data_IF_300593849741
#
_entry.id   IF_300593849741
#
_cell.length_a   1.000
_cell.length_b   1.000
_cell.length_c   1.000
_cell.angle_alpha   90.00
_cell.angle_beta   90.00
_cell.angle_gamma   90.00
#
_symmetry.space_group_name_H-M   'P 1'
#
loop_
_entity.id
_entity.type
_entity.pdbx_description
1 polymer ?
#
# COMPACT_ATOMS: atom_id res chain seq x y z
N UNK A 1 -1.37 28.48 -8.94
CA UNK A 1 -2.08 27.81 -7.99
C UNK A 1 -1.02 27.13 -7.29
N UNK A 2 -1.60 27.14 -5.86
CA UNK A 2 -0.27 27.06 -4.70
C UNK A 2 -1.33 25.80 -4.02
N UNK A 3 -0.79 24.46 -3.86
CA UNK A 3 -1.69 23.53 -3.30
C UNK A 3 -1.00 23.38 -1.53
N UNK A 4 -1.63 22.79 -0.78
CA UNK A 4 -1.28 22.22 0.42
C UNK A 4 -1.29 21.25 0.24
N UNK A 5 -0.63 19.87 0.72
CA UNK A 5 -0.89 18.67 0.55
C UNK A 5 -0.42 18.11 2.20
N UNK A 6 -1.36 17.86 2.76
CA UNK A 6 -1.76 17.31 4.07
C UNK A 6 -1.19 15.98 4.47
N UNK A 7 -0.22 14.90 5.10
CA UNK A 7 -0.24 13.51 5.05
C UNK A 7 0.30 13.79 6.34
N UNK A 8 0.54 12.24 6.74
CA UNK A 8 1.46 11.62 7.76
C UNK A 8 3.47 10.86 7.22
N UNK A 9 2.80 10.37 6.14
CA UNK A 9 4.36 9.85 5.40
C UNK A 9 4.65 10.61 4.36
N UNK A 10 6.00 10.50 4.51
CA UNK A 10 7.03 11.48 3.34
C UNK A 10 8.12 11.18 3.73
N UNK A 11 8.95 11.02 2.08
CA UNK A 11 10.27 10.74 2.73
C UNK A 11 11.41 11.38 3.04
N UNK A 12 12.59 11.26 4.15
CA UNK A 12 12.37 9.90 4.58
C UNK A 12 11.54 8.91 5.26
N UNK A 13 10.40 9.69 6.05
CA UNK A 13 9.97 8.48 6.97
C UNK A 13 8.60 8.20 6.00
N UNK A 14 8.44 6.89 5.05
CA UNK A 14 7.33 6.18 4.23
C UNK A 14 7.52 5.24 4.94
N UNK A 15 6.07 4.79 5.42
CA UNK A 15 5.94 3.49 5.88
C UNK A 15 5.10 2.50 5.08
N UNK A 16 4.19 3.23 3.90
CA UNK A 16 3.35 2.39 3.15
C UNK A 16 3.02 3.30 1.99
N UNK A 17 2.25 2.41 1.54
CA UNK A 17 1.80 2.85 -0.02
C UNK A 17 1.35 4.20 0.09
N UNK A 18 0.55 4.86 1.08
CA UNK A 18 -0.02 6.17 0.92
C UNK A 18 1.28 7.41 0.61
N UNK A 19 1.94 7.02 1.94
CA UNK A 19 3.32 7.54 1.92
C UNK A 19 4.16 7.75 0.25
N UNK A 20 4.02 6.51 -0.21
CA UNK A 20 4.80 6.57 -1.80
C UNK A 20 3.69 7.13 -2.84
N UNK A 21 2.32 7.24 -2.43
CA UNK A 21 1.60 7.74 -3.31
C UNK A 21 1.83 9.64 -3.38
N UNK A 22 1.67 10.15 -2.20
CA UNK A 22 2.23 11.28 -1.91
C UNK A 22 3.48 11.95 -2.42
N UNK A 23 4.82 10.95 -2.39
CA UNK A 23 6.14 11.30 -2.96
C UNK A 23 6.02 11.12 -4.26
N UNK A 24 5.01 10.63 -5.12
CA UNK A 24 5.54 10.96 -6.31
C UNK A 24 4.20 11.70 -6.97
N UNK A 25 3.32 12.07 -6.50
CA UNK A 25 2.35 12.75 -6.62
C UNK A 25 2.90 14.14 -6.68
N UNK A 26 3.01 14.62 -5.17
CA UNK A 26 4.04 15.93 -5.37
C UNK A 26 5.09 16.13 -6.16
N UNK A 27 5.31 15.40 -6.28
CA UNK A 27 6.91 15.64 -7.26
C UNK A 27 6.34 15.69 -8.58
N UNK A 28 5.35 15.22 -9.50
CA UNK A 28 4.98 15.40 -10.52
C UNK A 28 3.95 16.31 -11.11
N UNK A 29 2.79 17.24 -9.56
CA UNK A 29 2.06 18.39 -9.93
C UNK A 29 3.22 19.41 -9.56
N UNK A 30 4.16 19.64 -9.11
CA UNK A 30 5.30 20.63 -8.55
C UNK A 30 6.42 20.69 -9.84
N UNK A 31 6.20 19.74 -11.08
CA UNK A 31 6.11 20.20 -12.31
C UNK A 31 5.62 21.25 -13.20
N UNK A 32 4.49 21.48 -12.68
CA UNK A 32 3.26 22.12 -13.09
C UNK A 32 2.78 23.39 -12.63
N UNK A 33 2.36 23.43 -10.85
CA UNK A 33 2.21 24.05 -9.83
C UNK A 33 2.80 23.96 -8.52
N UNK A 34 2.69 25.53 -7.85
CA UNK A 34 3.41 25.49 -6.69
C UNK A 34 2.56 24.49 -5.55
N UNK A 35 3.35 23.42 -5.13
CA UNK A 35 3.14 22.37 -4.32
C UNK A 35 4.02 22.65 -2.91
N UNK A 36 3.25 22.95 -1.18
CA UNK A 36 3.64 22.72 -0.17
C UNK A 36 3.13 21.71 0.58
N UNK A 37 4.45 20.53 0.78
CA UNK A 37 3.73 19.38 1.94
C UNK A 37 3.42 19.43 2.81
N UNK A 38 2.93 19.49 3.54
CA UNK A 38 2.84 19.10 5.43
C UNK A 38 3.00 17.67 5.89
N UNK A 39 3.94 17.40 6.80
CA UNK A 39 4.15 16.07 6.87
C UNK A 39 4.43 15.89 8.43
N UNK A 40 4.74 14.58 8.63
CA UNK A 40 4.83 14.39 10.33
C UNK A 40 6.51 14.23 10.19
N UNK A 41 7.17 14.42 11.11
CA UNK A 41 8.75 14.21 11.43
C UNK A 41 9.27 15.83 11.06
N UNK A 42 10.66 15.59 11.42
CA UNK A 42 11.53 17.00 11.60
C UNK A 42 12.26 16.82 10.27
N UNK A 43 11.86 17.66 9.10
CA UNK A 43 12.21 17.93 7.95
C UNK A 43 11.63 18.88 7.29
N UNK A 44 12.63 19.30 6.60
CA UNK A 44 12.48 20.89 5.75
C UNK A 44 13.23 21.02 4.33
N UNK A 45 12.90 21.35 3.68
CA UNK A 45 13.12 21.49 1.91
C UNK A 45 12.55 22.35 1.04
N UNK A 46 13.05 22.98 0.23
CA UNK A 46 12.84 23.81 -1.13
C UNK A 46 13.43 23.58 -2.28
N UNK A 47 12.29 23.30 -3.06
CA UNK A 47 13.40 22.93 -4.21
C UNK A 47 12.48 23.53 -5.47
N UNK A 48 11.82 25.12 -4.80
CA UNK A 48 11.60 25.70 -6.17
C UNK A 48 9.76 25.75 -5.54
N UNK A 49 9.05 24.79 -6.57
CA UNK A 49 7.64 24.81 -6.57
C UNK A 49 7.38 23.34 -5.71
N UNK A 50 8.35 22.81 -5.51
CA UNK A 50 7.98 21.92 -4.26
C UNK A 50 8.49 22.57 -2.54
N UNK A 51 7.45 22.68 -1.92
CA UNK A 51 8.21 22.71 -0.29
C UNK A 51 7.69 21.35 0.27
N UNK A 52 8.56 21.25 1.38
CA UNK A 52 7.62 20.04 2.12
C UNK A 52 8.76 20.99 3.50
N UNK A 53 7.50 20.60 4.68
CA UNK A 53 7.63 20.91 5.81
C UNK A 53 7.22 20.08 6.74
N UNK A 54 7.99 19.41 7.72
CA UNK A 54 7.96 18.31 8.56
C UNK A 54 7.42 18.90 10.03
N UNK A 55 6.11 18.38 10.63
CA UNK A 55 6.27 18.81 11.90
C UNK A 55 5.84 17.74 13.07
N UNK A 56 5.78 17.68 14.40
CA UNK A 56 6.34 16.59 15.56
C UNK A 56 4.75 17.02 16.16
N UNK A 57 4.07 16.53 16.80
CA UNK A 57 3.30 16.26 17.85
C UNK A 57 3.70 17.53 18.88
N UNK A 58 3.19 18.63 19.04
CA UNK A 58 3.59 19.74 20.50
C UNK A 58 3.22 18.72 21.82
N UNK A 59 4.60 18.81 22.45
CA UNK A 59 5.17 17.93 23.66
C UNK A 59 3.75 18.66 24.98
N UNK A 60 3.45 19.69 25.03
CA UNK A 60 2.45 20.14 25.50
C UNK A 60 1.19 19.41 26.07
N UNK A 61 0.61 18.99 24.94
CA UNK A 61 -0.43 18.47 24.37
C UNK A 61 -0.91 16.66 24.47
N UNK A 62 0.51 16.30 23.99
CA UNK A 62 0.58 14.75 23.72
C UNK A 62 1.33 14.09 24.49
N UNK A 63 2.19 14.79 25.15
CA UNK A 63 3.66 14.23 26.00
C UNK A 63 2.89 13.26 26.73
N UNK A 64 1.93 13.47 28.22
CA UNK A 64 1.35 12.57 28.96
C UNK A 64 0.27 11.40 28.48
N UNK A 65 0.54 11.25 27.23
CA UNK A 65 -0.76 10.56 26.36
C UNK A 65 -0.87 8.61 26.49
N UNK A 66 -1.37 8.36 27.38
CA UNK A 66 -1.80 6.95 27.11
C UNK A 66 -1.26 6.41 26.15
N UNK A 67 -0.41 5.22 25.90
CA UNK A 67 0.23 4.46 24.97
C UNK A 67 -1.03 4.12 24.09
N UNK A 68 -2.17 4.08 24.27
CA UNK A 68 -3.47 3.06 23.88
C UNK A 68 -4.01 4.17 22.92
N UNK A 69 -3.73 5.65 23.10
CA UNK A 69 -4.68 6.50 22.67
C UNK A 69 -3.30 7.95 21.42
N UNK A 70 -2.10 7.50 22.28
CA UNK A 70 -1.39 8.39 21.67
C UNK A 70 -1.55 8.43 20.26
N UNK A 71 -1.55 7.53 19.12
CA UNK A 71 -1.17 7.70 17.60
C UNK A 71 -2.95 8.87 17.19
N UNK A 72 -3.47 8.48 18.04
CA UNK A 72 -5.01 9.62 18.01
C UNK A 72 -4.85 10.62 18.15
N UNK A 73 -4.25 11.06 19.66
CA UNK A 73 -4.35 12.21 20.24
C UNK A 73 -3.32 13.16 19.55
N UNK A 74 -1.85 12.26 18.78
CA UNK A 74 -0.84 12.70 18.07
C UNK A 74 -1.70 13.45 16.88
N UNK A 75 -2.29 12.35 15.59
CA UNK A 75 -2.40 12.67 14.83
C UNK A 75 -3.60 14.25 14.80
N UNK A 76 -4.20 14.14 15.91
CA UNK A 76 -5.52 15.37 16.12
C UNK A 76 -4.88 16.65 16.51
N UNK A 77 -3.40 16.54 17.21
CA UNK A 77 -2.62 17.72 17.57
C UNK A 77 -1.69 17.92 16.45
N UNK A 78 -1.42 17.63 15.66
CA UNK A 78 -1.09 17.64 14.17
C UNK A 78 -1.66 18.21 13.39
N UNK A 79 -2.89 17.81 13.66
CA UNK A 79 -3.48 18.30 12.37
C UNK A 79 -3.76 20.17 12.54
N UNK A 80 -4.10 20.47 14.00
CA UNK A 80 -4.82 21.87 14.66
C UNK A 80 -3.13 22.29 14.28
N UNK A 81 -2.11 22.22 14.62
CA UNK A 81 -0.33 22.92 13.92
C UNK A 81 -0.65 23.39 13.18
N UNK A 82 -0.95 22.01 12.20
CA UNK A 82 -0.58 22.41 10.56
C UNK A 82 -1.11 23.23 10.02
N UNK A 83 -2.56 23.19 10.25
CA UNK A 83 -3.52 24.18 9.83
C UNK A 83 -3.08 25.60 10.19
N UNK A 84 -2.57 26.32 11.20
CA UNK A 84 -2.05 27.16 12.02
C UNK A 84 -1.03 27.92 10.36
N UNK A 85 -0.35 26.82 10.43
CA UNK A 85 0.63 26.96 9.34
C UNK A 85 0.29 27.29 7.61
N UNK A 86 -0.69 26.87 7.08
CA UNK A 86 -1.11 27.30 6.08
C UNK A 86 -1.42 28.38 5.46
N UNK A 87 -0.25 29.08 4.93
CA UNK A 87 0.25 30.25 4.25
C UNK A 87 -1.51 30.69 3.33
N UNK A 88 -0.65 31.24 2.52
CA UNK A 88 -1.84 31.48 1.16
C UNK A 88 -1.59 30.13 0.33
N UNK A 89 -2.79 29.60 0.64
CA UNK A 89 -2.85 28.02 -0.15
C UNK A 89 -4.27 28.79 -0.92
N UNK A 90 -4.44 27.81 -2.11
CA UNK A 90 -5.76 28.18 -3.05
C UNK A 90 -6.47 26.82 -2.57
N UNK A 91 -5.69 25.89 -2.38
CA UNK A 91 -6.28 24.42 -1.93
C UNK A 91 -6.09 23.43 -0.93
N UNK A 92 -6.22 22.75 -0.01
CA UNK A 92 -5.43 22.01 1.11
C UNK A 92 -6.39 20.18 0.13
N UNK A 93 -5.30 19.67 0.01
CA UNK A 93 -5.35 18.19 -0.13
C UNK A 93 -4.91 17.38 0.91
N UNK A 94 -5.91 16.21 1.91
CA UNK A 94 -5.13 15.88 2.44
C UNK A 94 -5.14 13.90 2.48
N UNK A 95 -4.17 13.33 2.57
CA UNK A 95 -4.10 12.17 2.70
C UNK A 95 -4.27 10.95 3.91
N UNK A 96 -5.32 10.26 4.03
CA UNK A 96 -5.77 9.27 5.72
C UNK A 96 -6.47 10.26 6.00
N UNK A 97 -6.68 9.46 7.35
CA UNK A 97 -7.79 10.15 8.39
C UNK A 97 -6.25 11.07 9.12
N UNK A 98 -5.61 10.52 9.20
CA UNK A 98 -4.01 11.03 10.12
C UNK A 98 -4.31 12.55 9.62
N UNK A 99 -4.43 12.98 8.88
CA UNK A 99 -4.16 14.26 7.84
C UNK A 99 -5.58 15.22 7.63
N UNK A 100 -6.71 14.34 7.62
CA UNK A 100 -7.94 14.97 7.01
C UNK A 100 -8.71 15.97 7.86
N UNK A 101 -8.40 15.81 9.51
CA UNK A 101 -8.79 17.01 10.42
C UNK A 101 -8.43 18.50 9.49
N UNK A 102 -6.81 18.49 9.44
CA UNK A 102 -6.30 19.60 8.60
C UNK A 102 -6.92 20.49 7.68
N UNK A 103 -7.28 19.77 6.60
CA UNK A 103 -8.31 20.11 5.48
C UNK A 103 -9.98 20.32 5.86
N UNK A 104 -9.90 19.75 7.05
CA UNK A 104 -11.44 20.10 7.26
C UNK A 104 -11.34 21.57 8.16
N UNK A 105 -10.84 21.93 8.75
CA UNK A 105 -10.68 22.93 9.73
C UNK A 105 -10.26 24.11 8.56
N UNK A 106 -9.38 23.62 7.73
CA UNK A 106 -8.82 24.56 6.82
C UNK A 106 -10.18 25.06 6.03
N UNK A 107 -11.06 24.38 5.77
CA UNK A 107 -12.51 24.79 4.50
C UNK A 107 -13.33 25.58 5.69
N UNK A 108 -13.68 24.58 6.95
CA UNK A 108 -14.21 25.69 8.08
C UNK A 108 -14.02 27.31 8.63
N UNK A 109 -12.23 27.07 8.39
CA UNK A 109 -12.12 28.59 8.98
C UNK A 109 -11.63 29.57 7.90
N UNK A 110 -11.40 29.04 7.28
CA UNK A 110 -10.30 30.01 6.14
C UNK A 110 -11.09 29.67 4.24
N UNK A 111 -12.55 28.86 4.21
CA UNK A 111 -13.06 28.92 2.99
C UNK A 111 -12.24 27.82 2.53
N UNK A 112 -11.10 27.85 2.53
CA UNK A 112 -10.08 27.01 1.31
C UNK A 112 -11.00 25.58 0.76
N UNK A 113 -10.84 25.34 -0.49
CA UNK A 113 -11.85 23.84 -1.14
C UNK A 113 -10.81 22.69 -0.30
N UNK A 114 -11.35 21.89 -0.04
CA UNK A 114 -11.00 20.56 0.42
C UNK A 114 -10.96 19.50 -0.09
N UNK A 115 -10.11 18.94 -0.82
CA UNK A 115 -9.63 17.57 -1.27
C UNK A 115 -9.29 16.57 -0.10
N UNK A 116 -10.10 14.95 -0.19
CA UNK A 116 -9.33 14.25 0.74
C UNK A 116 -9.01 12.72 -0.12
N UNK A 117 -7.82 12.33 -0.57
CA UNK A 117 -7.73 10.90 -0.89
C UNK A 117 -7.83 10.06 0.51
N UNK A 118 -8.37 9.12 0.00
CA UNK A 118 -8.85 7.76 1.09
C UNK A 118 -7.75 6.59 -0.07
N UNK A 119 -6.70 6.05 0.96
CA UNK A 119 -5.88 5.09 1.00
C UNK A 119 -6.82 3.44 1.38
N UNK A 120 -7.49 4.03 2.18
CA UNK A 120 -7.94 2.88 2.93
C UNK A 120 -9.27 3.85 3.77
N UNK A 121 -10.14 2.59 4.31
CA UNK A 121 -11.57 3.09 5.05
C UNK A 121 -11.18 2.52 6.49
N UNK A 122 -11.15 3.13 7.97
CA UNK A 122 -11.56 2.46 8.62
C UNK A 122 -12.57 1.56 8.95
N UNK A 123 -13.76 1.62 8.71
CA UNK A 123 -14.94 0.53 8.82
C UNK A 123 -14.51 -0.61 8.19
N UNK A 124 -13.44 -0.65 7.29
CA UNK A 124 -12.72 -2.19 6.39
C UNK A 124 -12.20 -2.47 7.38
N UNK A 125 -11.56 -1.67 7.81
CA UNK A 125 -9.88 -2.08 9.25
C UNK A 125 -10.50 -2.34 10.48
N UNK A 126 -12.09 -3.36 10.57
CA UNK A 126 -11.32 -3.29 11.99
C UNK A 126 -10.64 -3.97 13.15
N UNK A 127 -9.90 -5.05 12.58
CA UNK A 127 -8.54 -5.18 13.29
C UNK A 127 -7.65 -4.09 13.08
N UNK A 128 -7.78 -2.92 12.99
CA UNK A 128 -6.84 -1.51 12.84
C UNK A 128 -7.52 -1.57 15.06
N UNK A 129 -8.47 -1.63 15.70
CA UNK A 129 -8.51 -2.11 17.05
C UNK A 129 -7.45 -2.49 17.60
N UNK A 130 -7.27 -3.51 17.29
CA UNK A 130 -5.78 -4.42 17.64
C UNK A 130 -4.58 -3.26 17.84
N UNK A 131 -4.44 -2.06 16.78
CA UNK A 131 -3.51 -1.54 16.89
C UNK A 131 -3.80 -0.19 17.36
N UNK A 132 -4.55 0.49 17.92
CA UNK A 132 -5.36 1.45 17.87
C UNK A 132 -5.99 1.45 19.32
N UNK A 133 -6.33 0.11 19.40
CA UNK A 133 -7.41 0.35 20.91
C UNK A 133 -8.18 1.07 21.07
N UNK A 134 -8.46 1.86 21.73
CA UNK A 134 -10.14 2.78 22.23
C UNK A 134 -9.52 4.18 21.12
N UNK A 135 -8.40 4.21 20.45
CA UNK A 135 -8.38 5.23 19.65
C UNK A 135 -8.80 5.35 18.46
N UNK A 136 -9.12 3.67 17.56
CA UNK A 136 -10.14 3.87 16.67
C UNK A 136 -11.60 4.39 16.70
N UNK A 137 -11.87 4.31 17.42
CA UNK A 137 -13.42 5.39 17.95
C UNK A 137 -12.88 6.84 17.18
N UNK A 138 -11.65 7.10 17.73
CA UNK A 138 -11.72 8.60 17.20
C UNK A 138 -11.30 8.93 15.73
N UNK A 139 -10.55 7.70 15.25
CA UNK A 139 -9.86 7.83 13.63
C UNK A 139 -11.20 7.50 13.03
N UNK A 140 -11.81 6.71 13.52
CA UNK A 140 -13.26 6.33 12.42
C UNK A 140 -13.95 7.73 12.78
N UNK A 141 -13.91 8.63 13.37
CA UNK A 141 -14.98 10.02 13.83
C UNK A 141 -14.11 10.80 13.07
N UNK A 142 -13.00 11.08 12.52
CA UNK A 142 -12.10 11.59 11.87
C UNK A 142 -12.11 11.60 10.46
N UNK A 143 -12.14 10.24 10.13
CA UNK A 143 -12.67 9.79 8.84
C UNK A 143 -13.56 10.20 7.97
N UNK A 144 -14.97 9.35 9.31
CA UNK A 144 -16.11 10.22 8.82
C UNK A 144 -16.27 11.71 8.94
N UNK A 145 -15.99 12.05 9.37
CA UNK A 145 -16.12 13.94 9.63
C UNK A 145 -15.69 14.52 8.12
N UNK A 146 -14.32 14.44 7.90
CA UNK A 146 -14.17 14.91 6.98
C UNK A 146 -14.15 14.08 5.48
N UNK A 147 -14.61 12.98 5.12
CA UNK A 147 -15.01 12.49 3.91
C UNK A 147 -16.47 13.19 3.32
N UNK A 148 -17.51 12.83 4.52
CA UNK A 148 -18.91 13.52 4.49
C UNK A 148 -18.88 15.49 4.07
N UNK A 149 -17.55 16.06 4.52
CA UNK A 149 -17.33 17.30 4.09
C UNK A 149 -16.68 18.13 3.55
N UNK A 150 -15.42 16.92 2.96
CA UNK A 150 -15.00 17.23 1.61
C UNK A 150 -15.77 17.93 0.04
N UNK A 151 -14.92 18.38 -0.38
CA UNK A 151 -15.44 19.14 -1.67
C UNK A 151 -15.40 18.01 -3.27
N UNK A 152 -14.46 17.45 -2.84
CA UNK A 152 -13.97 16.07 -3.44
C UNK A 152 -13.46 15.37 -2.50
N UNK A 153 -13.92 13.93 -2.82
CA UNK A 153 -13.11 12.57 -2.25
C UNK A 153 -12.54 12.06 -3.64
N UNK A 154 -11.22 11.90 -3.10
CA UNK A 154 -10.59 10.70 -4.62
C UNK A 154 -10.13 9.31 -4.24
N UNK A 155 -11.59 8.64 -4.46
CA UNK A 155 -10.71 7.03 -4.75
C UNK A 155 -10.67 6.98 -5.18
N UNK A 156 -9.00 5.47 -4.43
CA UNK A 156 -8.04 4.87 -5.32
C UNK A 156 -8.33 4.10 -6.24
N UNK A 157 -9.80 3.52 -6.78
CA UNK A 157 -10.60 2.43 -7.35
C UNK A 157 -11.64 2.87 -7.38
N UNK A 158 -12.35 2.07 -8.45
CA UNK A 158 -13.60 2.19 -8.34
C UNK A 158 -13.92 1.23 -7.22
N UNK A 159 -13.22 0.13 -6.46
CA UNK A 159 -13.37 -0.19 -5.43
C UNK A 159 -13.41 0.28 -4.56
N UNK A 160 -12.98 1.50 -4.55
CA UNK A 160 -12.41 2.24 -2.87
C UNK A 160 -13.97 2.93 -3.10
N UNK A 161 -14.18 3.39 -4.37
CA UNK A 161 -15.38 4.28 -4.19
C UNK A 161 -16.53 3.14 -4.18
N UNK A 162 -17.13 2.47 -4.44
CA UNK A 162 -17.93 1.33 -3.70
C UNK A 162 -18.02 1.16 -1.98
N UNK A 163 -16.62 0.58 -1.72
CA UNK A 163 -16.54 1.14 -0.13
C UNK A 163 -16.95 2.03 0.82
N UNK A 164 -16.77 3.63 0.05
CA UNK A 164 -17.05 4.82 0.60
C UNK A 164 -18.39 4.93 0.47
N UNK A 165 -19.31 4.27 -0.53
CA UNK A 165 -20.56 4.33 -0.67
C UNK A 165 -21.24 3.44 0.38
N UNK A 166 -20.58 2.54 0.37
CA UNK A 166 -21.32 1.61 1.45
C UNK A 166 -21.09 2.08 2.67
N UNK A 167 -19.81 2.66 3.08
CA UNK A 167 -19.18 2.77 4.89
C UNK A 167 -20.07 4.40 5.19
N UNK A 168 -20.29 5.17 4.14
CA UNK A 168 -20.51 6.31 4.27
C UNK A 168 -21.63 6.61 3.26
N UNK A 169 -22.52 6.22 3.70
CA UNK A 169 -24.47 6.72 2.30
C UNK A 169 -24.27 7.92 2.73
N UNK A 170 -24.43 8.97 3.19
CA UNK A 170 -24.88 10.31 3.26
C UNK A 170 -23.84 10.96 2.54
N UNK A 171 -22.93 10.50 1.92
CA UNK A 171 -22.01 11.57 1.09
C UNK A 171 -22.48 11.13 -0.40
N UNK A 172 -22.67 12.44 -0.74
CA UNK A 172 -22.90 12.60 -2.64
C UNK A 172 -21.94 12.13 -3.38
N UNK A 173 -22.34 11.01 -3.85
CA UNK A 173 -21.68 10.03 -5.00
C UNK A 173 -21.07 11.25 -6.04
N UNK A 174 -21.44 12.61 -6.18
CA UNK A 174 -20.75 13.34 -7.41
C UNK A 174 -19.82 13.83 -6.88
N UNK A 175 -19.47 13.82 -5.35
CA UNK A 175 -18.20 13.95 -5.03
C UNK A 175 -16.92 13.48 -4.95
N UNK A 176 -17.31 12.16 -5.06
CA UNK A 176 -16.22 11.03 -5.66
C UNK A 176 -15.69 10.38 -6.80
N UNK A 177 -14.86 11.15 -7.14
CA UNK A 177 -14.00 11.17 -8.27
C UNK A 177 -12.89 9.87 -8.15
N UNK A 178 -12.66 8.56 -9.20
CA UNK A 178 -11.95 7.47 -8.96
C UNK A 178 -10.57 8.31 -9.78
N UNK A 179 -9.23 8.48 -8.97
CA UNK A 179 -8.37 8.58 -9.82
C UNK A 179 -7.04 7.57 -8.83
N UNK A 180 -6.28 6.88 -9.93
CA UNK A 180 -5.73 5.51 -9.34
C UNK A 180 -4.41 6.22 -9.01
N UNK A 181 -3.55 5.38 -8.10
CA UNK A 181 -2.27 5.66 -7.93
C UNK A 181 -1.53 5.19 -9.31
N UNK A 182 -0.23 5.53 -9.42
CA UNK A 182 0.55 5.39 -10.38
C UNK A 182 1.76 4.70 -9.96
N UNK A 183 2.96 4.46 -10.83
CA UNK A 183 4.11 3.94 -10.79
C UNK A 183 5.13 4.68 -11.96
N UNK A 184 6.28 4.73 -11.24
CA UNK A 184 7.71 5.36 -11.55
C UNK A 184 7.98 4.49 -12.60
N UNK A 185 7.94 4.73 -13.70
CA UNK A 185 8.52 3.56 -15.41
C UNK A 185 9.68 3.30 -15.36
N UNK A 186 10.53 4.89 -15.06
CA UNK A 186 12.21 4.89 -15.08
C UNK A 186 12.69 4.16 -13.56
N UNK A 187 12.03 4.20 -12.71
CA UNK A 187 12.68 3.72 -11.53
C UNK A 187 12.63 2.08 -11.61
N UNK A 188 11.09 1.65 -11.76
CA UNK A 188 10.94 0.54 -11.67
C UNK A 188 10.81 -0.26 -13.25
N UNK A 189 11.88 -0.87 -13.72
CA UNK A 189 12.19 -1.47 -14.89
C UNK A 189 12.85 -2.90 -14.97
N UNK A 190 12.82 -4.27 -15.20
CA UNK A 190 13.15 -4.89 -15.66
C UNK A 190 15.10 -5.14 -15.74
N UNK A 191 15.39 -6.06 -14.47
CA UNK A 191 17.20 -5.71 -14.21
C UNK A 191 17.78 -6.72 -14.78
N UNK A 192 18.84 -7.47 -15.08
CA UNK A 192 19.59 -8.56 -14.90
C UNK A 192 20.78 -8.51 -14.10
N UNK A 193 20.89 -7.54 -12.60
CA UNK A 193 21.33 -7.63 -11.50
C UNK A 193 20.81 -8.56 -10.36
N UNK A 194 21.58 -9.08 -9.62
CA UNK A 194 21.14 -10.61 -8.99
C UNK A 194 22.33 -10.06 -7.46
N UNK A 195 22.54 -8.79 -7.34
CA UNK A 195 23.28 -8.83 -5.77
C UNK A 195 22.35 -8.85 -4.68
N UNK A 196 21.30 -8.68 -5.01
CA UNK A 196 20.05 -8.49 -3.80
C UNK A 196 19.79 -10.23 -3.64
N UNK A 197 19.91 -10.96 -5.27
CA UNK A 197 19.32 -12.37 -4.76
C UNK A 197 20.61 -13.14 -3.87
N UNK A 198 21.67 -12.67 -4.14
CA UNK A 198 22.93 -13.38 -3.52
C UNK A 198 22.96 -12.92 -2.32
N UNK A 199 22.93 -11.64 -1.74
CA UNK A 199 22.70 -11.18 -0.46
C UNK A 199 21.65 -11.64 0.50
N UNK A 200 20.71 -12.67 -0.06
CA UNK A 200 19.46 -12.99 0.64
C UNK A 200 19.26 -14.40 0.51
N UNK A 201 20.21 -14.59 -0.31
CA UNK A 201 20.68 -16.17 -0.34
C UNK A 201 19.13 -17.03 -0.99
N UNK A 202 19.18 -16.12 -2.28
CA UNK A 202 17.67 -16.83 -3.24
C UNK A 202 18.61 -17.51 -3.83
N UNK A 203 17.94 -18.38 -4.61
CA UNK A 203 18.90 -19.11 -5.82
C UNK A 203 18.42 -18.75 -7.02
N UNK A 204 18.73 -18.15 -7.81
CA UNK A 204 18.37 -17.20 -9.20
C UNK A 204 18.33 -18.48 -10.35
N UNK A 205 19.27 -19.37 -10.59
CA UNK A 205 18.91 -20.47 -11.27
C UNK A 205 17.65 -21.33 -11.08
N UNK A 206 16.88 -21.02 -10.26
CA UNK A 206 15.52 -21.85 -9.59
C UNK A 206 14.32 -20.89 -9.81
N UNK A 207 13.19 -20.55 -10.55
CA UNK A 207 11.81 -20.45 -10.57
C UNK A 207 11.83 -20.25 -8.95
N UNK A 208 11.06 -18.95 -8.90
CA UNK A 208 10.80 -18.76 -7.56
C UNK A 208 9.18 -18.00 -7.58
N UNK A 209 8.75 -18.45 -6.13
CA UNK A 209 7.54 -17.54 -6.19
C UNK A 209 7.56 -16.23 -4.95
N UNK A 210 7.16 -15.08 -5.25
CA UNK A 210 8.03 -13.89 -4.43
C UNK A 210 6.57 -13.32 -3.72
N UNK A 211 6.51 -12.61 -2.59
CA UNK A 211 6.13 -12.07 -1.88
C UNK A 211 6.57 -10.45 -1.69
N UNK A 212 6.40 -9.67 -1.22
CA UNK A 212 6.38 -8.02 -0.90
C UNK A 212 5.29 -7.78 -0.09
N UNK A 213 5.93 -7.39 1.26
CA UNK A 213 5.06 -6.27 2.12
C UNK A 213 5.32 -6.75 3.53
N UNK A 214 4.41 -5.97 4.00
CA UNK A 214 4.32 -5.95 5.70
C UNK A 214 3.67 -6.96 6.27
N UNK A 215 4.44 -7.55 7.08
CA UNK A 215 3.81 -8.44 7.86
C UNK A 215 2.30 -7.94 8.69
N UNK A 216 1.08 -8.13 7.78
CA UNK A 216 0.09 -7.34 8.31
C UNK A 216 -1.29 -8.62 8.04
N UNK A 217 -2.20 -8.71 8.62
CA UNK A 217 -3.64 -8.99 8.59
C UNK A 217 -4.35 -8.72 7.22
N UNK A 218 -4.14 -7.95 6.73
CA UNK A 218 -4.20 -6.89 5.54
C UNK A 218 -4.06 -7.57 3.83
N UNK A 219 -2.52 -7.94 4.17
CA UNK A 219 -1.41 -8.21 3.46
C UNK A 219 -1.74 -9.77 3.12
N UNK A 220 -2.38 -10.96 4.02
CA UNK A 220 -2.81 -11.93 3.91
C UNK A 220 -1.73 -12.71 3.40
N UNK A 221 0.16 -12.49 4.23
CA UNK A 221 1.33 -13.38 3.72
C UNK A 221 1.12 -14.48 4.67
N UNK A 222 0.43 -14.62 5.61
CA UNK A 222 0.24 -16.15 6.37
C UNK A 222 -0.94 -17.26 5.05
N UNK A 223 -1.48 -16.55 4.72
CA UNK A 223 -2.05 -17.54 3.76
C UNK A 223 -1.44 -18.23 2.58
N UNK A 224 -0.20 -17.43 1.93
CA UNK A 224 0.54 -17.70 1.15
C UNK A 224 1.49 -18.66 1.83
N UNK A 225 1.67 -18.96 3.10
CA UNK A 225 2.56 -19.42 3.94
C UNK A 225 1.81 -20.76 4.09
N UNK A 226 0.51 -20.79 4.62
CA UNK A 226 -0.13 -22.06 4.47
C UNK A 226 -0.21 -22.99 2.82
N UNK A 227 -0.08 -22.05 2.07
CA UNK A 227 -0.31 -22.46 0.63
C UNK A 227 1.12 -23.18 0.04
N UNK A 228 2.14 -22.62 0.84
CA UNK A 228 3.41 -23.55 0.28
C UNK A 228 3.10 -24.86 0.57
N UNK A 229 2.75 -25.84 2.01
CA UNK A 229 2.14 -26.91 1.07
C UNK A 229 1.58 -28.06 0.39
N UNK A 230 0.71 -27.16 -0.85
CA UNK A 230 -0.15 -27.54 -1.78
C UNK A 230 1.30 -27.24 -3.12
N UNK A 231 2.42 -26.74 -2.84
CA UNK A 231 2.71 -26.38 -3.77
C UNK A 231 4.48 -27.37 -4.04
N UNK A 232 4.64 -28.24 -5.27
CA UNK A 232 5.57 -28.97 -5.82
C UNK A 232 6.60 -28.64 -5.23
N UNK A 233 7.28 -29.89 -4.44
CA UNK A 233 8.52 -30.54 -3.88
C UNK A 233 10.00 -29.52 -4.33
N UNK A 234 10.64 -28.74 -3.77
CA UNK A 234 11.79 -28.14 -4.50
C UNK A 234 10.88 -26.55 -4.47
N UNK A 235 9.65 -26.00 -4.76
CA UNK A 235 9.58 -24.52 -4.93
C UNK A 235 10.32 -23.88 -3.71
N UNK A 236 10.78 -22.74 -4.36
CA UNK A 236 11.42 -21.61 -3.75
C UNK A 236 10.13 -20.51 -3.54
N UNK A 237 10.13 -20.29 -1.70
CA UNK A 237 9.00 -18.90 -1.63
C UNK A 237 10.03 -18.09 -1.28
N UNK A 238 9.94 -17.26 -1.76
CA UNK A 238 10.83 -16.06 -1.05
C UNK A 238 9.92 -14.81 -0.47
N UNK A 239 10.21 -14.41 1.00
CA UNK A 239 9.21 -13.62 1.94
C UNK A 239 9.74 -12.91 1.82
N UNK A 240 9.73 -11.28 1.39
CA UNK A 240 10.20 -10.00 1.39
C UNK A 240 8.56 -9.62 2.68
N UNK A 241 8.80 -9.83 3.44
CA UNK A 241 7.74 -9.88 4.70
C UNK A 241 8.51 -9.27 6.20
N UNK A 242 8.89 -7.92 5.84
CA UNK A 242 8.81 -7.25 7.66
C UNK A 242 8.00 -6.35 8.00
N UNK A 243 8.31 -5.58 9.24
CA UNK A 243 7.65 -4.90 9.67
C UNK A 243 6.08 -5.28 10.21
N UNK A 244 5.54 -6.18 11.14
CA UNK A 244 4.78 -6.42 11.19
C UNK A 244 3.89 -5.32 12.19
N UNK A 245 2.54 -5.46 11.91
CA UNK A 245 1.80 -4.78 12.45
C UNK A 245 1.69 -4.78 14.19
N UNK A 246 1.60 -6.05 14.86
CA UNK A 246 1.78 -6.59 16.23
C UNK A 246 2.25 -7.38 16.63
N UNK A 247 3.12 -7.79 17.62
CA UNK A 247 3.82 -8.87 17.77
C UNK A 247 2.76 -10.38 17.98
N UNK A 248 1.71 -10.27 17.71
CA UNK A 248 0.77 -11.68 17.94
C UNK A 248 1.12 -12.28 16.58
N UNK A 249 0.55 -11.28 14.94
CA UNK A 249 0.83 -11.72 13.83
C UNK A 249 2.53 -11.72 13.53
N UNK A 250 3.68 -11.20 14.31
CA UNK A 250 4.66 -11.53 13.95
C UNK A 250 4.78 -12.51 14.71
N UNK A 251 4.36 -13.36 15.84
CA UNK A 251 4.69 -14.80 16.34
C UNK A 251 3.64 -15.75 15.73
N UNK A 252 2.75 -15.59 14.68
CA UNK A 252 1.97 -16.46 14.10
C UNK A 252 2.83 -16.67 12.79
N UNK A 253 3.52 -16.12 12.20
CA UNK A 253 3.87 -15.72 11.38
C UNK A 253 5.42 -17.09 11.27
N UNK A 254 6.07 -16.32 12.28
CA UNK A 254 7.20 -17.42 13.02
C UNK A 254 6.81 -18.86 13.04
N UNK A 255 5.97 -19.26 13.99
CA UNK A 255 5.38 -19.92 13.86
C UNK A 255 4.60 -21.34 13.08
N UNK A 256 3.99 -20.81 12.26
CA UNK A 256 3.73 -21.41 10.41
C UNK A 256 5.23 -21.41 10.03
N UNK A 257 5.76 -20.52 9.94
CA UNK A 257 7.52 -20.85 9.12
C UNK A 257 8.15 -22.33 9.67
N UNK A 258 8.30 -21.82 10.79
CA UNK A 258 9.22 -23.04 11.68
C UNK A 258 8.41 -24.38 11.62
N UNK A 259 7.15 -24.31 11.73
CA UNK A 259 6.48 -25.79 11.58
C UNK A 259 6.35 -25.89 10.00
N UNK A 260 6.38 -25.19 9.30
CA UNK A 260 6.39 -25.71 7.79
C UNK A 260 7.80 -26.61 7.11
N UNK A 261 8.95 -25.55 7.91
CA UNK A 261 10.45 -26.05 7.69
C UNK A 261 10.53 -27.25 8.56
N UNK A 262 9.93 -27.88 9.57
CA UNK A 262 9.92 -29.28 10.26
C UNK A 262 8.64 -30.33 10.12
N UNK A 263 7.84 -29.95 8.85
CA UNK A 263 6.87 -30.93 8.23
C UNK A 263 7.90 -31.64 6.93
N UNK A 264 8.21 -30.68 6.30
CA UNK A 264 9.14 -31.00 5.39
C UNK A 264 10.35 -32.31 5.14
N UNK A 265 10.46 -33.34 4.95
CA UNK A 265 11.39 -34.33 4.91
C UNK A 265 12.89 -34.04 4.30
N UNK A 266 13.39 -33.98 5.04
CA UNK A 266 15.16 -33.51 4.21
C UNK A 266 15.03 -32.05 4.54
N UNK A 267 14.43 -31.24 4.55
CA UNK A 267 15.01 -29.54 4.65
C UNK A 267 16.46 -29.79 6.10
N UNK A 268 17.28 -29.19 5.60
CA UNK A 268 18.47 -29.36 6.33
C UNK A 268 18.50 -27.23 6.17
N UNK A 269 18.03 -26.82 7.39
CA UNK A 269 18.02 -25.47 7.63
C UNK A 269 19.36 -25.02 7.66
N UNK A 270 19.93 -24.21 7.12
CA UNK A 270 21.49 -23.89 6.76
C UNK A 270 20.71 -22.02 6.94
N UNK A 271 21.37 -21.38 8.39
CA UNK A 271 20.95 -20.31 9.21
C UNK A 271 22.27 -19.34 7.75
N UNK A 272 22.14 -18.89 6.94
CA UNK A 272 22.73 -17.79 6.65
C UNK A 272 22.62 -16.44 6.86
N UNK A 273 24.21 -16.05 8.06
CA UNK A 273 24.05 -15.12 9.00
C UNK A 273 24.67 -13.88 7.46
N UNK A 274 24.07 -12.70 7.48
CA UNK A 274 24.06 -12.02 6.22
C UNK A 274 24.50 -10.54 7.59
N UNK A 275 25.99 -10.19 6.66
CA UNK A 275 26.33 -9.42 7.14
C UNK A 275 25.35 -7.82 6.83
N UNK A 276 24.76 -6.84 7.61
CA UNK A 276 24.27 -5.77 6.83
C UNK A 276 25.40 -4.05 6.75
N UNK A 277 25.52 -3.32 6.63
CA UNK A 277 26.12 -2.24 6.80
C UNK A 277 25.90 -1.61 7.71
N UNK A 278 24.69 -1.95 8.17
CA UNK A 278 24.13 -1.24 10.17
C UNK A 278 24.51 -1.79 10.76
N UNK A 279 25.24 -3.32 10.57
CA UNK A 279 25.35 -4.21 12.16
C UNK A 279 24.31 -4.93 12.57
N UNK A 280 23.14 -5.03 11.70
CA UNK A 280 22.14 -5.90 11.94
C UNK A 280 22.39 -7.35 11.49
N UNK A 281 22.25 -8.07 11.80
CA UNK A 281 22.59 -9.44 11.29
C UNK A 281 20.61 -9.93 10.55
N UNK A 282 20.63 -9.83 9.16
CA UNK A 282 19.53 -10.60 8.98
C UNK A 282 19.93 -12.03 9.16
N UNK A 283 18.70 -12.72 9.18
CA UNK A 283 18.78 -14.16 9.26
C UNK A 283 18.10 -14.47 7.91
N UNK A 284 18.49 -14.96 6.70
CA UNK A 284 17.58 -15.28 5.39
C UNK A 284 17.98 -16.89 5.89
N UNK A 285 17.56 -17.77 5.80
CA UNK A 285 17.17 -19.61 5.91
C UNK A 285 16.60 -19.97 4.61
N UNK A 286 17.12 -21.02 4.28
CA UNK A 286 17.06 -21.67 3.28
C UNK A 286 17.37 -22.93 3.06
N UNK A 287 16.43 -24.13 2.21
CA UNK A 287 16.76 -25.23 2.49
C UNK A 287 17.66 -25.78 1.22
N UNK A 288 19.10 -25.86 1.15
CA UNK A 288 20.21 -26.27 0.27
C UNK A 288 20.09 -27.63 0.14
N UNK A 289 19.00 -28.29 0.40
CA UNK A 289 18.63 -29.86 -0.40
C UNK A 289 18.24 -29.89 -1.66
N UNK A 290 17.28 -28.92 -1.37
CA UNK A 290 16.43 -29.16 -3.01
C UNK A 290 15.53 -30.00 -2.96
N UNK A 291 15.27 -31.30 -1.81
CA UNK A 291 14.27 -31.89 -2.38
C UNK A 291 12.88 -31.58 -0.93
N UNK A 292 12.66 -30.52 -0.45
CA UNK A 292 11.76 -29.70 0.37
C UNK A 292 11.28 -28.61 -0.65
N UNK A 293 10.33 -27.76 0.11
CA UNK A 293 9.85 -26.16 -0.17
C UNK A 293 11.44 -25.34 0.91
N UNK A 294 11.74 -24.97 -0.08
CA UNK A 294 12.73 -23.65 0.51
C UNK A 294 11.91 -22.32 0.54
N UNK A 295 11.72 -22.06 1.57
CA UNK A 295 11.30 -20.71 2.10
C UNK A 295 12.54 -20.11 2.56
N UNK A 296 12.87 -18.74 2.29
CA UNK A 296 13.80 -17.92 1.95
C UNK A 296 13.07 -16.92 2.45
N UNK A 297 12.66 -16.72 4.09
CA UNK A 297 12.59 -15.38 4.50
C UNK A 297 13.34 -13.93 5.13
N UNK A 298 12.76 -13.28 4.31
CA UNK A 298 13.60 -11.61 4.18
C UNK A 298 12.72 -10.70 5.15
N UNK A 299 13.16 -10.58 6.94
CA UNK A 299 12.04 -10.34 7.53
C UNK A 299 12.61 -8.59 8.10
N UNK A 300 13.79 -8.24 7.30
CA UNK A 300 14.17 -6.70 6.92
C UNK A 300 13.02 -5.76 5.89
N UNK A 301 13.01 -4.98 5.83
CA UNK A 301 12.42 -3.83 4.63
C UNK A 301 13.56 -4.02 3.67
N UNK A 302 13.80 -4.64 2.60
CA UNK A 302 14.25 -4.24 1.73
C UNK A 302 14.28 -2.72 0.67
N UNK A 303 15.21 -2.32 0.02
CA UNK A 303 15.51 -1.06 -0.53
C UNK A 303 14.66 -1.47 -1.74
N UNK A 304 14.41 -0.28 -2.52
CA UNK A 304 13.90 -0.29 -3.67
C UNK A 304 14.45 -0.95 -4.59
N UNK A 305 15.62 -0.94 -5.15
CA UNK A 305 16.65 -1.47 -6.09
C UNK A 305 16.99 -3.10 -5.84
N UNK A 306 16.67 -3.37 -4.48
CA UNK A 306 16.75 -4.82 -4.17
C UNK A 306 15.35 -5.44 -4.32
N UNK A 307 14.03 -4.85 -4.03
CA UNK A 307 12.54 -4.92 -4.37
C UNK A 307 13.00 -4.95 -5.77
N UNK A 308 13.40 -4.56 -6.62
CA UNK A 308 13.18 -4.28 -8.35
C UNK A 308 14.22 -5.59 -8.69
N UNK A 309 15.31 -5.93 -7.92
CA UNK A 309 16.16 -7.56 -8.49
C UNK A 309 15.29 -8.67 -7.96
N UNK A 310 14.56 -8.48 -7.31
CA UNK A 310 13.62 -9.58 -6.91
C UNK A 310 12.22 -9.47 -7.16
N UNK A 311 11.93 -8.61 -8.01
CA UNK A 311 10.55 -8.77 -9.00
C UNK A 311 11.02 -9.00 -10.57
N UNK A 312 11.94 -8.77 -10.72
CA UNK A 312 12.71 -9.08 -12.01
C UNK A 312 13.02 -10.28 -12.21
N UNK A 313 13.08 -11.06 -11.17
CA UNK A 313 13.76 -12.78 -11.40
C UNK A 313 12.64 -13.59 -11.02
N UNK A 314 11.19 -12.78 -10.50
CA UNK A 314 10.75 -13.92 -9.80
C UNK A 314 9.91 -14.50 -10.90
N UNK A 315 9.37 -15.80 -11.21
CA UNK A 315 8.30 -16.80 -11.74
C UNK A 315 6.91 -16.21 -11.52
N UNK A 316 6.42 -16.09 -10.63
CA UNK A 316 5.03 -15.22 -10.03
C UNK A 316 5.34 -14.68 -8.61
N UNK A 317 4.72 -13.69 -9.06
CA UNK A 317 4.50 -12.81 -7.54
C UNK A 317 3.16 -12.73 -7.11
N UNK A 318 3.21 -13.30 -5.94
CA UNK A 318 2.12 -13.65 -5.07
C UNK A 318 1.43 -12.14 -4.47
N UNK A 319 -0.01 -12.09 -4.51
CA UNK A 319 -0.22 -11.00 -3.80
C UNK A 319 -1.34 -11.08 -3.03
N UNK A 320 -1.48 -12.05 -1.64
CA UNK A 320 -2.76 -13.06 -1.00
C UNK A 320 -3.57 -11.67 0.13
N UNK A 321 -3.50 -10.55 -0.55
CA UNK A 321 -4.26 -9.71 0.76
C UNK A 321 -5.73 -9.79 0.29
N UNK A 322 -6.09 -10.02 1.89
CA UNK A 322 -7.95 -9.80 1.76
C UNK A 322 -8.24 -8.64 1.58
N UNK A 323 -7.89 -7.37 1.74
CA UNK A 323 -7.96 -6.05 1.69
C UNK A 323 -6.79 -5.15 0.80
N UNK A 324 -7.01 -4.78 -0.41
CA UNK A 324 -6.38 -4.08 -1.06
C UNK A 324 -7.01 -2.59 -1.97
N UNK A 325 -7.11 -1.47 -1.43
CA UNK A 325 -7.55 -0.61 -1.80
C UNK A 325 -7.30 -0.50 -3.15
N UNK A 326 -5.90 -0.71 -3.78
CA UNK A 326 -5.69 -0.45 -5.38
C UNK A 326 -4.38 -1.18 -5.31
N UNK A 327 -3.48 -1.61 -4.51
CA UNK A 327 -2.34 -2.73 -4.72
C UNK A 327 -1.22 -2.11 -5.77
N UNK A 328 -0.24 -1.41 -5.57
CA UNK A 328 0.85 -0.69 -5.95
C UNK A 328 1.75 -1.24 -5.88
N UNK A 329 1.55 -2.53 -5.31
CA UNK A 329 2.80 -3.68 -5.08
C UNK A 329 2.31 -4.49 -6.45
N UNK A 330 1.29 -4.65 -6.71
CA UNK A 330 0.88 -5.43 -8.14
C UNK A 330 1.43 -4.59 -9.66
N UNK A 331 1.66 -3.30 -9.38
CA UNK A 331 2.12 -2.24 -10.07
C UNK A 331 3.41 -2.39 -10.86
N UNK A 332 4.23 -2.19 -9.24
CA UNK A 332 5.47 -2.45 -9.38
C UNK A 332 6.27 -3.99 -9.64
N UNK A 333 5.53 -5.11 -9.19
CA UNK A 333 5.70 -6.41 -9.98
C UNK A 333 5.58 -6.44 -11.32
N UNK A 334 4.15 -5.73 -11.81
CA UNK A 334 4.24 -5.91 -13.78
C UNK A 334 5.10 -4.66 -14.00
N UNK A 335 5.50 -3.76 -13.74
CA UNK A 335 6.47 -3.06 -14.17
C UNK A 335 8.19 -3.54 -14.25
N UNK A 336 8.11 -4.60 -13.46
CA UNK A 336 9.16 -5.59 -13.73
C UNK A 336 9.04 -6.57 -14.26
N UNK A 337 7.95 -6.71 -14.91
CA UNK A 337 7.48 -7.88 -16.09
C UNK A 337 7.14 -9.36 -14.77
N UNK A 338 6.97 -9.14 -13.81
CA UNK A 338 6.81 -10.24 -13.05
C UNK A 338 5.31 -10.35 -13.01
N UNK A 339 5.01 -11.83 -13.61
CA UNK A 339 3.78 -12.17 -13.74
C UNK A 339 2.65 -12.55 -12.15
N UNK A 340 1.20 -11.84 -12.06
CA UNK A 340 0.84 -11.84 -10.84
C UNK A 340 0.00 -12.86 -10.64
N UNK A 341 0.08 -13.50 -9.43
CA UNK A 341 -1.13 -14.09 -8.84
C UNK A 341 -1.64 -13.38 -7.53
N UNK A 342 -3.10 -13.12 -7.47
CA UNK A 342 -3.15 -11.84 -6.36
C UNK A 342 -5.20 -12.53 -6.06
N UNK A 343 -5.51 -12.12 -5.08
CA UNK A 343 -6.59 -12.43 -4.53
C UNK A 343 -7.25 -11.38 -5.29
N UNK A 344 -8.98 -11.92 -5.16
CA UNK A 344 -9.99 -11.07 -6.32
C UNK A 344 -10.31 -10.29 -5.29
N UNK A 345 -10.20 -9.21 -5.02
CA UNK A 345 -10.71 -8.08 -3.68
C UNK A 345 -9.76 -6.68 -4.44
N UNK A 346 -10.94 -5.84 -4.08
CA UNK A 346 -10.97 -4.07 -4.00
C UNK A 346 -10.25 -3.77 -5.52
N UNK A 347 -9.35 -2.77 -5.69
CA UNK A 347 -8.45 -2.23 -6.94
C UNK A 347 -7.93 -3.39 -7.20
N UNK A 348 -7.21 -4.37 -6.48
CA UNK A 348 -6.52 -5.61 -7.51
C UNK A 348 -6.88 -6.04 -9.16
N UNK A 349 -9.02 -6.33 -9.17
CA UNK A 349 -9.68 -6.36 -10.35
C UNK A 349 -9.46 -5.15 -11.20
N UNK A 350 -9.14 -4.17 -10.84
CA UNK A 350 -8.68 -3.22 -11.42
C UNK A 350 -7.51 -2.71 -12.29
N UNK A 351 -6.41 -3.57 -11.33
CA UNK A 351 -4.98 -3.41 -12.26
C UNK A 351 -4.67 -4.72 -12.69
N UNK A 352 -5.09 -5.59 -11.96
CA UNK A 352 -4.74 -7.06 -12.42
C UNK A 352 -5.69 -7.53 -13.73
N UNK A 353 -5.66 -8.04 -14.69
CA UNK A 353 -6.21 -8.33 -15.87
C UNK A 353 -6.21 -9.98 -16.08
N UNK A 354 -7.67 -11.14 -15.54
CA UNK A 354 -7.47 -12.55 -15.37
C UNK A 354 -7.72 -12.47 -17.36
N UNK A 355 -7.30 -13.98 -17.38
CA UNK A 355 -8.39 -14.60 -18.24
C UNK A 355 -9.69 -14.51 -18.79
N UNK A 356 -9.72 -14.82 -19.79
CA UNK A 356 -11.29 -14.64 -20.73
C UNK A 356 -11.59 -13.67 -20.89
N UNK A 357 -11.11 -12.13 -20.65
CA UNK A 357 -11.71 -10.98 -21.27
C UNK A 357 -11.00 -10.56 -22.44
N UNK A 358 -11.38 -9.22 -22.92
CA UNK A 358 -11.32 -8.76 -24.10
C UNK A 358 -9.94 -8.22 -24.19
N UNK A 359 -9.22 -7.86 -22.71
CA UNK A 359 -7.64 -7.16 -22.65
C UNK A 359 -6.54 -8.43 -22.17
N UNK A 360 -5.27 -8.35 -22.77
CA UNK A 360 -4.30 -9.25 -22.50
C UNK A 360 -4.27 -9.42 -20.92
N UNK A 361 -4.37 -10.95 -20.72
CA UNK A 361 -4.14 -11.36 -19.10
C UNK A 361 -2.64 -11.29 -18.75
N UNK A 362 -2.73 -10.22 -17.31
CA UNK A 362 -1.51 -9.83 -16.79
C UNK A 362 -1.33 -10.88 -15.40
N UNK A 363 -2.83 -11.78 -15.30
CA UNK A 363 -1.82 -12.53 -13.59
C UNK A 363 -3.17 -13.02 -13.72
N UNK A 364 -3.23 -13.76 -12.65
CA UNK A 364 -4.34 -15.06 -12.37
C UNK A 364 -4.89 -14.34 -11.48
N UNK A 365 -6.69 -13.58 -10.76
CA UNK A 365 -7.40 -13.90 -9.59
C UNK A 365 -7.66 -15.22 -8.99
N UNK A 366 -7.18 -15.06 -7.95
CA UNK A 366 -8.25 -15.95 -6.95
C UNK A 366 -8.85 -15.40 -5.76
N UNK A 367 -10.29 -16.14 -5.95
CA UNK A 367 -11.75 -15.25 -5.40
C UNK A 367 -11.61 -16.51 -3.68
N UNK A 368 -12.24 -16.09 -2.81
CA UNK A 368 -12.57 -15.89 -1.51
C UNK A 368 -13.49 -15.60 -1.20
N UNK A 369 -14.46 -16.13 -0.04
CA UNK A 369 -15.90 -16.16 0.21
C UNK A 369 -15.78 -15.33 1.59
N UNK A 370 -15.65 -14.24 2.16
CA UNK A 370 -15.28 -13.44 3.00
C UNK A 370 -15.97 -13.06 4.36
N UNK A 371 -16.01 -14.10 5.58
CA UNK A 371 -16.64 -13.93 6.27
C UNK A 371 -16.89 -12.74 6.90
N UNK A 372 -18.84 -12.56 7.22
CA UNK A 372 -19.26 -11.13 6.64
C UNK A 372 -18.62 -10.20 8.26
N UNK A 373 -18.34 -11.24 9.56
CA UNK A 373 -17.49 -11.04 10.74
C UNK A 373 -16.37 -10.04 10.54
N UNK A 374 -15.33 -10.65 9.98
CA UNK A 374 -14.30 -10.09 10.04
C UNK A 374 -13.64 -9.55 8.83
N UNK A 375 -13.97 -9.68 7.45
CA UNK A 375 -13.98 -9.78 5.80
C UNK A 375 -12.88 -10.49 5.65
N UNK A 376 -12.05 -11.87 7.00
CA UNK A 376 -11.08 -12.74 5.72
C UNK A 376 -11.53 -13.89 5.04
N UNK A 377 -10.93 -14.18 4.75
CA UNK A 377 -11.72 -16.00 3.93
C UNK A 377 -12.25 -16.85 5.23
N UNK A 378 -13.75 -17.21 4.72
CA UNK A 378 -14.47 -18.31 5.91
C UNK A 378 -13.58 -19.50 5.68
N UNK A 379 -12.96 -19.83 4.62
CA UNK A 379 -12.30 -21.16 4.12
C UNK A 379 -11.18 -20.43 4.34
N UNK A 380 -9.92 -20.77 5.12
CA UNK A 380 -8.72 -20.08 4.87
C UNK A 380 -7.60 -21.58 4.20
N UNK A 381 -8.10 -22.49 4.23
CA UNK A 381 -7.58 -23.67 4.02
C UNK A 381 -7.97 -23.87 2.49
N UNK A 382 -9.23 -23.78 2.29
CA UNK A 382 -9.45 -24.16 0.54
C UNK A 382 -8.61 -22.50 -0.14
N UNK A 383 -8.52 -21.07 0.41
CA UNK A 383 -8.01 -20.39 -0.04
C UNK A 383 -6.69 -20.50 -0.22
N UNK A 384 -5.71 -21.40 0.73
CA UNK A 384 -4.48 -21.53 0.28
C UNK A 384 -4.62 -22.39 -0.74
N UNK A 385 -5.37 -23.45 -0.97
CA UNK A 385 -5.33 -24.31 -1.47
C UNK A 385 -5.21 -23.80 -3.38
N UNK A 386 -6.02 -22.54 -3.68
CA UNK A 386 -6.28 -22.05 -4.88
C UNK A 386 -5.43 -20.95 -5.12
N UNK A 387 -4.77 -20.72 -4.26
CA UNK A 387 -3.33 -19.83 -4.33
C UNK A 387 -2.50 -20.54 -4.82
N UNK A 388 -2.30 -22.18 -4.30
CA UNK A 388 -1.60 -22.61 -4.51
C UNK A 388 -1.51 -23.20 -6.19
N UNK A 389 -2.66 -23.76 -6.75
CA UNK A 389 -3.35 -23.91 -7.72
C UNK A 389 -2.94 -22.97 -9.03
N UNK A 390 -3.43 -21.86 -8.10
CA UNK A 390 -3.30 -20.47 -8.89
C UNK A 390 -1.04 -20.40 -9.41
N UNK A 391 -0.58 -20.59 -8.33
CA UNK A 391 0.92 -20.22 -8.33
C UNK A 391 1.62 -21.67 -9.26
N UNK A 392 1.12 -22.78 -8.75
CA UNK A 392 1.43 -24.47 -9.96
C UNK A 392 1.03 -23.75 -11.51
N UNK A 393 -0.27 -22.90 -11.98
CA UNK A 393 -0.50 -23.01 -12.94
C UNK A 393 0.76 -22.30 -13.58
N UNK A 394 1.18 -21.57 -13.33
CA UNK A 394 1.54 -20.08 -13.65
C UNK A 394 3.63 -21.02 -13.92
N UNK A 395 3.81 -21.42 -13.27
CA UNK A 395 4.78 -22.52 -12.85
C UNK A 395 5.25 -23.70 -13.69
N UNK A 396 4.40 -24.07 -14.38
CA UNK A 396 4.01 -25.29 -15.11
C UNK A 396 3.92 -24.77 -17.00
N UNK A 397 3.44 -23.43 -16.87
CA UNK A 397 3.69 -23.17 -18.23
C UNK A 397 4.78 -21.53 -18.36
N UNK A 398 5.55 -21.40 -18.23
CA UNK A 398 6.70 -20.32 -18.38
C UNK A 398 6.45 -19.57 -19.21
N UNK A 399 6.05 -20.05 -20.12
CA UNK A 399 5.78 -19.33 -21.59
C UNK A 399 4.52 -18.27 -21.64
N UNK A 400 3.62 -18.61 -20.92
CA UNK A 400 2.40 -18.23 -20.82
C UNK A 400 2.53 -17.27 -19.37
N UNK A 401 3.67 -17.34 -18.34
CA UNK A 401 3.96 -16.60 -17.35
C UNK A 401 4.91 -15.38 -18.26
N UNK A 402 5.48 -15.59 -18.53
CA UNK A 402 6.58 -13.96 -19.55
C UNK A 402 5.23 -13.67 -20.21
N UNK A 403 4.71 -14.43 -21.37
CA UNK A 403 3.50 -13.26 -22.10
C UNK A 403 2.65 -12.23 -21.13
N UNK A 404 2.41 -13.16 -19.67
CA UNK A 404 1.48 -12.14 -18.89
C UNK A 404 2.68 -11.15 -17.92
N UNK A 405 3.47 -11.35 -17.89
CA UNK A 405 4.53 -10.11 -17.36
C UNK A 405 4.92 -9.20 -18.60
N UNK A 406 4.84 -9.62 -19.32
CA UNK A 406 4.81 -8.48 -20.93
C UNK A 406 3.66 -7.72 -20.65
N UNK A 407 3.19 -8.45 -21.19
CA UNK A 407 1.46 -7.59 -20.71
C UNK A 407 1.34 -7.18 -19.86
N UNK A 408 1.69 -7.75 -18.54
CA UNK A 408 1.85 -6.47 -17.12
C UNK A 408 2.60 -5.14 -17.25
N UNK A 409 3.92 -5.36 -17.81
CA UNK A 409 4.69 -3.80 -18.23
C UNK A 409 3.62 -3.24 -19.41
N UNK A 410 3.35 -3.54 -20.74
CA UNK A 410 2.50 -2.98 -21.38
C UNK A 410 1.35 -2.09 -20.87
N UNK A 411 0.67 -2.47 -20.05
CA UNK A 411 -0.67 -2.10 -19.23
C UNK A 411 -0.19 -1.23 -18.01
N UNK A 412 0.67 -1.22 -17.37
CA UNK A 412 1.10 -0.40 -16.78
C UNK A 412 1.84 1.05 -17.16
N UNK A 413 3.02 1.00 -18.15
CA UNK A 413 2.51 1.94 -19.29
C UNK A 413 1.77 3.01 -19.60
N UNK A 414 0.56 1.98 -20.33
CA UNK A 414 -0.27 2.76 -20.77
C UNK A 414 -1.31 3.40 -19.79
N UNK A 415 -1.39 3.04 -18.82
CA UNK A 415 -2.75 2.73 -18.36
C UNK A 415 -2.33 3.94 -16.23
N UNK A 416 -1.54 3.63 -15.79
CA UNK A 416 -0.73 3.83 -14.72
C UNK A 416 0.27 5.06 -14.56
N UNK A 417 1.00 6.06 -15.19
CA UNK A 417 1.58 6.61 -15.06
C UNK A 417 1.68 7.99 -13.85
N UNK A 418 2.48 8.42 -13.41
CA UNK A 418 2.36 9.10 -12.25
C UNK A 418 1.98 10.64 -13.04
N UNK A 419 2.08 10.90 -14.53
CA UNK A 419 2.45 12.15 -15.15
C UNK A 419 0.62 12.26 -15.52
N UNK A 420 -0.09 11.40 -15.41
CA UNK A 420 -1.43 11.41 -16.39
C UNK A 420 -2.02 11.33 -15.28
N UNK A 421 -1.65 11.06 -13.83
CA UNK A 421 -2.61 10.68 -12.24
C UNK A 421 -2.66 12.20 -11.57
N UNK A 422 -1.15 12.63 -11.86
CA UNK A 422 -1.29 14.47 -11.58
C UNK A 422 -1.92 15.03 -12.66
N UNK A 423 -1.98 14.74 -13.99
CA UNK A 423 -2.46 15.80 -14.71
C UNK A 423 -4.27 15.45 -14.14
N UNK A 424 -5.10 14.43 -14.01
CA UNK A 424 -6.33 14.34 -13.63
C UNK A 424 -6.51 14.76 -12.10
N UNK A 425 -5.42 14.89 -11.01
CA UNK A 425 -5.23 15.68 -10.09
C UNK A 425 -5.46 17.29 -10.25
N UNK A 426 -4.51 17.62 -11.00
CA UNK A 426 -5.02 19.18 -11.14
C UNK A 426 -6.16 19.09 -11.96
N UNK A 427 -6.80 18.83 -13.33
CA UNK A 427 -7.99 18.82 -13.22
C UNK A 427 -9.32 18.96 -12.70
N UNK A 428 -9.18 17.96 -11.34
CA UNK A 428 -10.17 18.29 -10.40
C UNK A 428 -10.13 19.46 -9.51
N UNK A 429 -8.30 19.59 -9.12
CA UNK A 429 -8.58 21.21 -8.76
C UNK A 429 -8.88 22.29 -9.27
N UNK A 430 -8.80 22.43 -10.43
CA UNK A 430 -9.32 23.51 -11.36
C UNK A 430 -10.68 23.67 -11.55
N UNK A 431 -11.40 22.67 -11.76
CA UNK A 431 -12.55 22.82 -11.00
C UNK A 431 -13.36 22.47 -10.07
N UNK A 432 -12.88 22.54 -8.75
CA UNK A 432 -13.68 22.99 -7.46
C UNK A 432 -12.72 24.70 -7.40
N UNK A 433 -11.81 25.15 -7.77
CA UNK A 433 -11.71 26.16 -7.69
C UNK A 433 -11.83 27.34 -8.97
N UNK A 434 -12.85 27.13 -9.60
CA UNK A 434 -13.73 28.04 -10.90
C UNK A 434 -15.33 27.29 -10.06
N UNK A 435 -15.67 26.18 -9.41
CA UNK A 435 -17.10 26.27 -9.16
C UNK A 435 -17.32 27.45 -8.28
N UNK A 436 -18.74 27.95 -8.19
CA UNK A 436 -19.12 29.50 -7.85
C UNK A 436 -18.94 28.85 -6.18
N UNK A 437 -18.41 29.56 -5.34
CA UNK A 437 -18.55 29.50 -3.87
C UNK A 437 -20.00 29.26 -3.42
N UNK A 438 -20.80 28.18 -2.77
CA UNK A 438 -21.95 28.10 -2.14
C UNK A 438 -22.08 29.88 -1.41
N UNK A 439 -22.88 30.49 -1.85
CA UNK A 439 -23.24 31.75 -0.79
C UNK A 439 -23.31 31.72 0.73
N UNK A 440 -22.52 31.97 1.08
CA UNK A 440 -22.30 32.10 2.81
C UNK A 440 -23.52 32.77 2.93
N UNK A 441 -24.59 31.05 3.45
CA UNK A 441 -25.75 31.37 4.28
C UNK A 441 -25.56 31.76 5.38
N UNK A 442 -25.62 33.41 5.40
CA UNK A 442 -26.02 34.41 6.86
C UNK A 442 -26.98 34.02 7.50
N UNK A 443 -26.14 33.55 8.93
CA UNK A 443 -27.24 33.30 9.89
C UNK A 443 -28.34 34.31 10.04
N UNK A 444 -28.96 33.84 9.77
CA UNK A 444 -30.70 34.29 10.61
C UNK A 444 -30.34 34.39 11.45
N UNK A 445 -30.41 35.94 12.31
CA UNK A 445 -30.74 36.66 13.68
C UNK A 445 -31.63 35.86 13.88
#
# INVERSE_FOLDING_TARGET
MRVGIITKEYPPNVYGGAGVHVEYLARELARKIEVEVHCWGEQESDTGNLKVHGDTPPPEVTGDTPAKFKAAVDAFALNLSTMKELGAIDLVHTHTWYASMAGFLAKKLYGIPFVLTTHSLEPLRAWKAEQLGSGYVLSSWMERTAILDADAVIAVSNGTKADILTAYPDIDPARIHVIYNGIDLNEYQQTSATDALTKYGVDHTRPYVLFVGRITRQKGVTHLVDAVRFLPPGTQVVLCAGAPDTEEIAAEMREKVETLRKETPGSQHAAIELHTPEGGQALATGDPTGTGHNIVWIEQMVTKQEAIQLYSHCAVFCCPSVYEPFGIINLEAMACKAPVVASAVGGILEVVVPPGGTKPETGLHVAFEPDPATTFPAHPAQFARDLARAIVTLLDDPIRAQRMGEAGRRRVEATFSWQAIANQTIALYQTLLTAPSPAKKTPSS
#
